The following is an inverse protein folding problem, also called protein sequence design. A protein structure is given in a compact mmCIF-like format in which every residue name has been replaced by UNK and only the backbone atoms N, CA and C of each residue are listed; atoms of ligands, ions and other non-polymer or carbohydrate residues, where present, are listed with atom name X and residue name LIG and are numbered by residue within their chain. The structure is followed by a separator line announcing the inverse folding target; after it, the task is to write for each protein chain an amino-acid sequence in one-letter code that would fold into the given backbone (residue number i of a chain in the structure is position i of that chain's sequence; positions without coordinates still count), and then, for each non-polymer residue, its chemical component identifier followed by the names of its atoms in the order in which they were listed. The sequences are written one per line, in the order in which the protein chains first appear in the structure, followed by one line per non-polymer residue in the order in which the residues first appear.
data_IF_345822929664
#
_entry.id   IF_345822929664
#
_cell.length_a   1.000
_cell.length_b   1.000
_cell.length_c   1.000
_cell.angle_alpha   90.00
_cell.angle_beta   90.00
_cell.angle_gamma   90.00
#
_symmetry.space_group_name_H-M   'P 1'
#
loop_
_entity.id
_entity.type
_entity.pdbx_description
1 polymer ?
#
# COMPACT_ATOMS: atom_id res chain seq x y z
N UNK A 1 15.76 -15.07 1.61
CA UNK A 1 14.54 -15.21 0.52
C UNK A 1 13.31 -14.61 1.64
N UNK A 2 12.02 -14.32 1.25
CA UNK A 2 11.29 -13.97 1.95
C UNK A 2 9.90 -14.07 1.05
N UNK A 3 8.75 -14.52 1.48
CA UNK A 3 7.48 -14.44 0.69
C UNK A 3 6.54 -13.14 0.69
N UNK A 4 5.48 -12.89 -0.36
CA UNK A 4 4.78 -11.58 -0.22
C UNK A 4 3.68 -11.68 0.96
N UNK A 5 3.52 -12.64 1.62
CA UNK A 5 2.96 -12.78 2.84
C UNK A 5 3.78 -12.41 4.74
N UNK A 6 5.47 -12.79 4.00
CA UNK A 6 5.99 -12.30 5.49
C UNK A 6 6.04 -10.88 4.78
N UNK A 7 6.06 -10.68 3.85
CA UNK A 7 6.21 -8.69 3.45
C UNK A 7 4.80 -8.17 3.79
N UNK A 8 4.10 -8.83 3.88
CA UNK A 8 2.79 -8.60 4.17
C UNK A 8 2.17 -8.02 5.92
N UNK A 9 2.39 -9.81 6.41
CA UNK A 9 2.71 -9.57 8.11
C UNK A 9 3.63 -8.53 8.25
N UNK A 10 5.15 -8.37 7.84
CA UNK A 10 5.88 -6.93 8.41
C UNK A 10 4.99 -5.78 8.52
N UNK A 11 4.58 -5.29 6.95
CA UNK A 11 4.11 -3.87 6.87
C UNK A 11 3.10 -4.20 8.11
N UNK A 12 2.03 -4.92 8.19
CA UNK A 12 0.81 -4.94 9.17
C UNK A 12 1.18 -5.14 10.77
N UNK A 13 2.69 -5.34 10.93
CA UNK A 13 3.24 -5.08 12.04
C UNK A 13 3.65 -3.53 12.20
N UNK A 14 4.59 -3.52 11.19
CA UNK A 14 5.35 -2.01 11.52
C UNK A 14 4.24 -1.02 11.60
N UNK A 15 2.53 -1.34 11.09
CA UNK A 15 1.68 -0.24 10.65
C UNK A 15 0.24 -0.01 12.18
N UNK A 16 0.57 -1.34 12.91
CA UNK A 16 -0.31 -1.85 13.80
C UNK A 16 0.46 -1.00 15.77
N UNK A 17 1.13 -0.18 15.48
CA UNK A 17 2.01 -0.46 17.23
C UNK A 17 3.24 -1.71 16.67
N UNK A 18 3.76 -2.16 16.37
CA UNK A 18 4.50 -3.49 16.55
C UNK A 18 4.33 -4.10 16.61
N UNK A 19 3.02 -4.58 16.83
CA UNK A 19 2.34 -6.15 17.11
C UNK A 19 2.54 -7.08 15.88
N UNK A 20 3.00 -7.90 15.98
CA UNK A 20 3.47 -8.96 14.99
C UNK A 20 1.91 -10.21 14.86
N UNK A 21 1.34 -9.88 13.57
CA UNK A 21 -0.08 -10.80 13.89
C UNK A 21 0.75 -11.80 12.51
N UNK A 22 0.36 -12.96 13.06
CA UNK A 22 -0.18 -14.64 12.66
C UNK A 22 -1.07 -14.12 11.06
N UNK A 23 -0.87 -14.19 10.11
CA UNK A 23 -2.00 -14.40 9.09
C UNK A 23 -2.79 -15.27 9.21
N UNK A 24 -4.28 -15.45 9.11
CA UNK A 24 -5.56 -16.86 8.87
C UNK A 24 -6.45 -16.27 8.26
N UNK A 25 -6.15 -17.65 7.22
CA UNK A 25 -7.88 -17.51 6.70
C UNK A 25 -9.29 -18.26 7.48
N UNK A 26 -8.99 -17.76 8.96
CA UNK A 26 -10.10 -18.89 9.45
C UNK A 26 -11.08 -17.70 10.29
N UNK A 27 -11.81 -17.35 10.43
CA UNK A 27 -12.64 -16.30 10.94
C UNK A 27 -12.46 -17.06 12.28
N UNK A 28 -12.57 -16.05 13.12
CA UNK A 28 -12.91 -16.16 14.56
C UNK A 28 -11.75 -16.86 15.46
N UNK A 29 -10.56 -17.00 14.59
CA UNK A 29 -9.32 -17.20 15.03
C UNK A 29 -8.83 -16.37 16.22
N UNK A 30 -8.72 -16.73 17.66
CA UNK A 30 -8.07 -15.65 18.12
C UNK A 30 -6.56 -15.36 17.92
N UNK A 31 -6.77 -14.04 17.41
CA UNK A 31 -4.68 -13.89 17.48
C UNK A 31 -4.10 -13.64 18.72
N UNK A 32 -3.27 -14.93 18.79
CA UNK A 32 -2.25 -14.55 20.31
C UNK A 32 -1.92 -13.70 19.53
N UNK A 33 -2.00 -12.66 20.76
CA UNK A 33 -0.78 -11.57 20.91
C UNK A 33 0.31 -12.38 20.82
N UNK A 34 1.73 -11.27 19.87
CA UNK A 34 2.60 -11.87 19.58
C UNK A 34 2.93 -10.17 20.56
N UNK A 35 4.23 -10.65 21.42
CA UNK A 35 4.78 -8.86 21.78
C UNK A 35 5.05 -8.23 20.44
N UNK A 36 5.71 -6.89 20.43
CA UNK A 36 5.82 -5.76 19.93
C UNK A 36 7.17 -6.00 19.30
N UNK A 37 7.71 -6.16 17.94
CA UNK A 37 9.06 -6.18 18.02
C UNK A 37 9.25 -4.73 17.43
N UNK A 38 8.56 -3.60 17.53
CA UNK A 38 8.57 -2.66 17.35
C UNK A 38 7.87 -1.65 18.17
N UNK A 39 8.16 -0.18 19.08
CA UNK A 39 7.91 0.26 19.45
C UNK A 39 6.52 1.35 19.06
N UNK A 40 5.49 1.26 19.45
CA UNK A 40 4.63 2.05 19.05
C UNK A 40 5.09 3.36 18.40
N UNK A 41 5.86 3.97 19.05
CA UNK A 41 6.86 5.13 18.63
C UNK A 41 7.25 5.55 17.23
N UNK A 42 8.44 4.11 17.25
CA UNK A 42 8.24 3.86 15.74
C UNK A 42 7.62 3.58 15.00
N UNK A 43 6.35 2.65 14.73
CA UNK A 43 5.82 2.43 14.30
C UNK A 43 4.77 3.62 13.41
N UNK A 44 4.49 4.33 14.69
CA UNK A 44 3.93 5.51 13.84
C UNK A 44 5.30 6.89 13.01
N UNK A 45 6.32 6.78 13.27
CA UNK A 45 7.51 7.39 12.39
C UNK A 45 7.30 6.68 10.53
N UNK A 46 7.38 5.19 11.01
CA UNK A 46 6.98 4.35 9.75
C UNK A 46 6.15 4.79 8.78
N UNK A 47 5.26 4.93 9.48
CA UNK A 47 3.74 5.45 8.55
C UNK A 47 3.67 6.82 8.14
N UNK A 48 4.39 7.54 8.74
CA UNK A 48 4.90 8.73 7.97
C UNK A 48 5.91 8.79 7.22
N UNK A 49 6.46 8.18 7.25
CA UNK A 49 7.73 8.00 6.14
C UNK A 49 6.55 7.15 4.74
N UNK A 50 6.14 6.52 5.02
CA UNK A 50 5.64 5.77 4.21
C UNK A 50 4.00 6.03 3.41
N UNK A 51 3.38 7.45 3.97
CA UNK A 51 2.87 8.19 3.89
C UNK A 51 3.68 9.02 2.70
N UNK A 52 4.60 9.90 3.21
CA UNK A 52 5.33 10.48 2.47
C UNK A 52 5.97 9.80 1.19
N UNK A 53 6.04 8.61 0.97
CA UNK A 53 6.30 8.10 -0.29
C UNK A 53 5.38 8.15 -1.75
N UNK A 54 4.44 7.86 -0.66
CA UNK A 54 2.90 8.26 -1.54
C UNK A 54 2.48 9.66 -1.95
N UNK A 55 2.42 10.39 -1.19
CA UNK A 55 1.89 11.73 -0.93
C UNK A 55 2.71 12.56 -1.40
N UNK A 56 4.14 12.50 -0.77
CA UNK A 56 5.24 13.66 -1.17
C UNK A 56 5.61 14.10 -2.29
N UNK A 57 6.04 15.26 -2.83
CA UNK A 57 6.81 16.04 -4.28
C UNK A 57 7.37 15.09 -4.76
N UNK A 58 8.05 14.31 -4.26
CA UNK A 58 9.06 13.25 -4.55
C UNK A 58 8.81 12.09 -4.18
N UNK A 59 8.10 11.69 -4.02
CA UNK A 59 7.71 10.59 -3.80
C UNK A 59 7.10 9.48 -4.97
N UNK A 60 8.01 7.98 -4.98
CA UNK A 60 7.85 7.31 -6.19
C UNK A 60 6.66 6.48 -6.14
N UNK A 61 5.35 6.82 -5.03
CA UNK A 61 4.34 6.14 -5.66
C UNK A 61 2.76 6.80 -5.60
N UNK A 62 2.62 7.94 -6.41
CA UNK A 62 1.88 9.29 -6.20
C UNK A 62 0.82 8.27 -6.74
N UNK A 63 0.87 7.24 -8.17
CA UNK A 63 -0.51 7.26 -8.64
C UNK A 63 -1.12 6.25 -7.67
N UNK A 64 -0.80 5.90 -6.88
CA UNK A 64 -1.43 5.14 -5.43
C UNK A 64 -2.24 5.76 -4.49
N UNK A 65 -2.33 7.45 -5.28
CA UNK A 65 -2.59 8.41 -3.72
C UNK A 65 -4.12 8.53 -4.16
N UNK A 66 -5.36 8.52 -3.06
CA UNK A 66 -6.37 8.12 -3.22
C UNK A 66 -7.00 8.82 -2.61
N UNK A 67 -7.62 9.97 -3.24
CA UNK A 67 -8.47 11.04 -1.92
C UNK A 67 -9.40 10.16 -0.88
N UNK A 68 -8.58 10.73 -0.06
CA UNK A 68 -9.95 9.85 1.54
C UNK A 68 -9.17 7.97 2.10
N UNK A 69 -8.37 7.81 1.39
CA UNK A 69 -7.56 6.25 1.87
C UNK A 69 -6.80 6.89 2.66
N UNK A 70 -5.87 7.97 2.48
CA UNK A 70 -4.16 8.23 3.32
C UNK A 70 -3.40 6.66 3.28
N UNK A 71 -3.03 6.64 1.99
CA UNK A 71 -2.64 5.57 1.67
C UNK A 71 -1.02 5.44 1.42
N UNK A 72 0.12 4.72 2.19
CA UNK A 72 1.25 4.93 2.72
C UNK A 72 1.86 4.19 2.00
N UNK A 73 2.94 3.42 1.49
CA UNK A 73 3.72 2.40 1.04
C UNK A 73 4.96 2.48 0.23
N UNK A 74 6.04 1.23 -0.12
CA UNK A 74 6.99 1.02 -0.33
C UNK A 74 7.01 -0.01 -2.09
N UNK A 75 7.51 1.52 -2.87
CA UNK A 75 7.90 0.44 -4.34
C UNK A 75 9.24 -0.33 -3.80
N UNK A 76 9.15 -1.17 -4.86
CA UNK A 76 10.61 -2.46 -5.00
C UNK A 76 10.66 -2.50 -6.78
N UNK A 77 11.51 -2.40 -7.29
CA UNK A 77 12.09 -2.87 -8.74
C UNK A 77 13.19 -3.61 -9.15
N UNK A 78 12.97 -5.04 -9.06
CA UNK A 78 14.12 -5.73 -8.70
C UNK A 78 14.41 -6.19 -10.09
N UNK A 79 15.64 -6.78 -10.58
CA UNK A 79 16.02 -7.37 -11.76
C UNK A 79 15.78 -8.76 -11.20
N UNK A 80 15.67 -10.03 -12.41
CA UNK A 80 15.49 -11.09 -12.06
C UNK A 80 17.47 -11.27 -11.71
N UNK A 81 17.75 -12.72 -11.14
CA UNK A 81 18.65 -13.16 -11.77
C UNK A 81 19.11 -14.06 -12.23
N UNK A 82 20.06 -13.73 -13.24
CA UNK A 82 20.77 -14.13 -14.63
C UNK A 82 19.87 -13.38 -16.14
N UNK A 83 19.16 -12.86 -15.84
CA UNK A 83 18.50 -11.95 -16.93
C UNK A 83 17.94 -10.55 -16.75
N UNK A 84 18.66 -10.29 -16.69
CA UNK A 84 18.42 -8.30 -16.71
C UNK A 84 17.17 -7.82 -17.21
N UNK A 85 16.30 -8.58 -18.59
CA UNK A 85 15.26 -8.31 -19.08
C UNK A 85 14.37 -8.54 -18.21
N UNK A 86 14.12 -9.92 -17.43
CA UNK A 86 13.08 -9.69 -15.94
C UNK A 86 13.73 -8.92 -15.03
N UNK A 87 12.17 -8.35 -14.91
CA UNK A 87 11.79 -7.43 -14.04
C UNK A 87 10.72 -7.94 -12.51
N UNK A 88 10.72 -7.85 -11.50
CA UNK A 88 9.76 -7.96 -10.46
C UNK A 88 9.35 -6.48 -9.97
N UNK A 89 8.79 -6.39 -10.33
CA UNK A 89 7.51 -4.58 -9.46
C UNK A 89 6.78 -4.96 -8.70
N UNK A 90 7.30 -4.64 -7.42
CA UNK A 90 6.40 -4.88 -6.03
C UNK A 90 5.74 -3.47 -5.55
N UNK A 91 4.69 -3.36 -5.16
CA UNK A 91 4.25 -2.26 -4.44
C UNK A 91 3.68 -2.94 -2.84
N UNK A 92 3.91 -2.91 -1.71
CA UNK A 92 3.31 -2.69 -0.27
C UNK A 92 2.87 -1.26 0.00
N UNK A 93 1.92 -1.48 0.55
CA UNK A 93 0.80 -0.50 0.74
C UNK A 93 0.10 -0.82 2.37
N UNK A 94 -0.01 0.36 2.85
CA UNK A 94 -1.21 0.58 4.01
C UNK A 94 -1.90 1.52 4.02
N UNK A 95 -3.24 0.88 4.58
CA UNK A 95 -4.08 1.83 4.64
C UNK A 95 -5.47 2.43 5.43
N UNK A 96 -6.15 3.31 6.25
CA UNK A 96 -4.79 4.55 5.78
C UNK A 96 -4.13 4.66 6.52
N UNK A 97 -3.25 5.43 6.90
CA UNK A 97 -1.68 5.40 7.64
C UNK A 97 -2.36 6.13 8.57
N UNK A 98 -3.45 6.77 8.46
CA UNK A 98 -3.42 7.57 10.41
C UNK A 98 -4.03 6.36 11.16
N UNK A 99 -4.86 5.96 10.66
CA UNK A 99 -5.79 4.89 11.37
C UNK A 99 -5.94 3.05 10.81
N UNK A 100 -4.46 2.33 10.70
CA UNK A 100 -4.16 1.42 9.53
C UNK A 100 -5.06 0.46 10.04
N UNK A 101 -5.87 0.41 8.69
CA UNK A 101 -6.66 -1.54 8.63
C UNK A 101 -6.46 -2.53 8.04
N UNK A 102 -5.80 -1.90 6.83
CA UNK A 102 -5.49 -2.79 5.90
C UNK A 102 -4.19 -2.47 5.05
N UNK A 103 -3.45 -3.89 4.95
CA UNK A 103 -2.36 -4.36 4.24
C UNK A 103 -2.49 -4.67 2.64
N UNK A 104 -1.83 -4.31 1.55
CA UNK A 104 -1.51 -4.50 0.13
C UNK A 104 -0.67 -5.02 -0.69
N UNK A 105 -0.18 -5.89 -1.04
CA UNK A 105 0.69 -6.44 -1.66
C UNK A 105 0.28 -6.33 -3.13
N UNK A 106 1.04 -6.13 -3.65
CA UNK A 106 0.84 -6.22 -5.15
C UNK A 106 2.43 -6.60 -5.93
N UNK A 107 2.26 -7.39 -6.71
CA UNK A 107 3.78 -8.21 -7.28
C UNK A 107 3.58 -8.31 -8.81
N UNK A 108 4.31 -7.61 -9.84
CA UNK A 108 3.59 -8.10 -11.31
C UNK A 108 5.59 -8.57 -11.63
N UNK A 109 5.15 -10.15 -12.07
CA UNK A 109 6.65 -10.43 -12.42
C UNK A 109 6.65 -10.28 -14.49
N UNK A 110 7.76 -10.04 -14.62
CA UNK A 110 7.79 -9.48 -16.30
C UNK A 110 6.63 -8.44 -16.40
N UNK A 111 6.03 -7.11 -15.82
CA UNK A 111 5.48 -6.34 -16.40
C UNK A 111 5.94 -5.64 -17.78
N UNK A 112 5.10 -5.26 -18.48
CA UNK A 112 5.84 -4.43 -19.47
C UNK A 112 4.78 -2.73 -19.82
N UNK A 113 5.46 -2.46 -19.84
CA UNK A 113 4.41 -0.45 -20.38
C UNK A 113 3.70 -1.24 -21.38
N UNK A 114 2.28 -0.40 -20.87
CA UNK A 114 1.58 0.23 -21.99
C UNK A 114 1.69 1.41 -22.26
N UNK A 115 2.32 1.18 -23.76
CA UNK A 115 2.12 2.34 -24.09
C UNK A 115 1.58 3.56 -24.98
N UNK A 116 0.03 2.98 -24.68
CA UNK A 116 -1.26 3.83 -24.66
C UNK A 116 -1.66 4.08 -23.98
N UNK A 117 -1.51 3.99 -22.52
CA UNK A 117 -2.17 3.95 -21.38
C UNK A 117 -1.42 5.16 -20.83
N UNK A 118 -2.68 6.40 -20.73
CA UNK A 118 -2.37 7.91 -19.73
C UNK A 118 -2.77 7.60 -18.65
N UNK A 119 -1.80 7.56 -17.97
CA UNK A 119 -1.69 8.09 -16.60
C UNK A 119 -2.20 9.74 -16.35
N UNK A 120 -2.95 9.60 -15.28
CA UNK A 120 -2.67 11.28 -14.39
C UNK A 120 -1.88 11.51 -13.37
N UNK A 121 -0.40 11.87 -13.65
CA UNK A 121 0.33 11.96 -12.31
C UNK A 121 0.45 13.11 -12.12
N UNK A 122 -0.18 13.00 -10.65
CA UNK A 122 -0.02 14.60 -9.73
C UNK A 122 -0.99 16.15 -10.97
N UNK A 123 -1.95 15.25 -11.62
CA UNK A 123 -2.69 16.41 -12.61
C UNK A 123 -2.79 16.75 -13.63
N UNK A 124 -1.04 15.91 -13.91
CA UNK A 124 -0.66 16.18 -15.51
C UNK A 124 -0.95 14.95 -16.25
N UNK A 125 -1.30 14.45 -17.46
CA UNK A 125 -1.94 13.71 -18.15
C UNK A 125 -0.33 12.88 -18.86
N UNK A 126 0.29 11.97 -18.60
CA UNK A 126 1.48 11.36 -19.24
C UNK A 126 1.29 9.82 -19.56
N UNK A 127 2.41 9.37 -20.30
CA UNK A 127 3.11 7.96 -20.47
C UNK A 127 3.84 7.83 -19.33
N UNK A 128 3.99 6.25 -19.35
CA UNK A 128 4.90 5.87 -18.10
C UNK A 128 6.14 5.72 -19.11
N UNK A 129 7.10 6.41 -18.56
CA UNK A 129 8.86 6.56 -19.26
C UNK A 129 9.45 5.51 -18.46
N UNK A 130 9.58 4.61 -17.70
CA UNK A 130 10.32 3.82 -17.14
C UNK A 130 9.05 2.46 -17.07
N UNK A 131 10.01 1.32 -16.99
CA UNK A 131 9.06 0.04 -16.57
C UNK A 131 9.44 -0.26 -15.03
N UNK A 132 9.06 0.47 -14.30
CA UNK A 132 9.25 0.54 -12.57
C UNK A 132 8.26 -0.04 -11.61
N UNK A 133 8.09 -0.02 -10.49
CA UNK A 133 7.10 -0.18 -10.14
C UNK A 133 6.38 0.77 -9.45
N UNK A 134 6.67 2.24 -9.80
CA UNK A 134 6.18 3.67 -9.77
C UNK A 134 4.74 3.55 -10.85
N UNK A 135 5.26 3.33 -12.41
CA UNK A 135 4.07 3.26 -13.35
C UNK A 135 3.17 1.96 -13.72
N UNK A 136 3.37 1.09 -12.73
CA UNK A 136 2.57 -0.66 -13.09
C UNK A 136 2.25 -0.59 -11.33
N UNK A 137 2.79 -1.62 -10.51
CA UNK A 137 2.54 -1.99 -8.92
C UNK A 137 1.63 -1.15 -8.58
N UNK A 138 2.46 -0.06 -8.37
CA UNK A 138 1.54 1.21 -7.77
C UNK A 138 0.38 1.53 -8.58
N UNK A 139 0.35 1.63 -9.44
CA UNK A 139 -0.70 1.94 -10.71
C UNK A 139 -1.83 0.90 -9.84
N UNK A 140 -1.51 -0.10 -10.23
CA UNK A 140 -2.53 -1.57 -9.87
C UNK A 140 -3.19 -1.32 -8.34
N UNK A 141 -2.47 -1.36 -7.75
CA UNK A 141 -2.54 -1.34 -6.20
C UNK A 141 -3.64 0.29 -5.74
N UNK A 142 -3.28 1.50 -6.82
CA UNK A 142 -4.45 2.44 -6.76
C UNK A 142 -5.90 2.39 -7.28
N UNK A 143 -5.71 1.48 -8.41
CA UNK A 143 -6.73 1.35 -9.00
C UNK A 143 -7.82 0.20 -8.30
N UNK A 144 -7.33 -0.95 -7.36
CA UNK A 144 -7.92 -1.46 -6.52
C UNK A 144 -8.25 -1.00 -5.32
N UNK A 145 -7.52 0.11 -4.80
CA UNK A 145 -7.99 0.67 -3.42
C UNK A 145 -9.02 1.46 -3.66
N UNK A 146 -8.85 2.17 -5.00
CA UNK A 146 -10.28 2.99 -5.78
C UNK A 146 -11.72 1.94 -5.92
N UNK A 147 -11.45 1.06 -5.94
CA UNK A 147 -12.38 -0.26 -5.87
C UNK A 147 -12.92 -0.36 -4.88
N UNK A 148 -12.13 -1.33 -4.22
CA UNK A 148 -12.36 -1.80 -3.11
C UNK A 148 -12.88 -0.88 -1.92
N UNK A 149 -11.92 0.32 -1.92
CA UNK A 149 -12.13 1.19 -0.78
C UNK A 149 -13.53 1.50 -0.19
N UNK A 150 -14.44 1.49 -0.80
CA UNK A 150 -16.13 2.10 -1.00
C UNK A 150 -16.40 0.89 -0.13
N UNK A 151 -16.20 -0.09 -0.71
CA UNK A 151 -16.93 -1.67 -0.14
C UNK A 151 -16.34 -1.72 1.49
N UNK A 152 -14.84 -1.56 1.80
CA UNK A 152 -14.24 -1.92 2.99
C UNK A 152 -14.89 -0.66 3.37
N UNK A 153 -15.22 0.36 3.45
CA UNK A 153 -15.27 1.81 4.04
C UNK A 153 -17.13 1.28 4.54
N UNK A 154 -17.95 0.84 3.90
CA UNK A 154 -19.33 -0.05 4.21
C UNK A 154 -19.01 -0.56 5.25
N UNK A 155 -18.44 -1.83 5.16
CA UNK A 155 -18.38 -3.15 6.22
C UNK A 155 -17.47 -2.28 7.23
N UNK A 156 -17.00 -1.38 7.27
CA UNK A 156 -16.48 -0.68 8.33
C UNK A 156 -16.70 1.09 8.93
N UNK A 157 -17.94 0.16 9.83
CA UNK A 157 -18.75 2.12 10.11
C UNK A 157 -17.88 3.11 10.80
N UNK A 158 -16.31 2.45 11.19
CA UNK A 158 -15.65 3.54 11.73
C UNK A 158 -14.10 3.97 10.35
N UNK A 159 -14.80 4.00 9.42
CA UNK A 159 -13.76 4.31 8.29
C UNK A 159 -14.06 5.61 7.80
N UNK A 160 -15.19 5.67 7.62
CA UNK A 160 -15.84 7.17 6.99
C UNK A 160 -16.90 7.41 7.41
N UNK A 161 -17.75 7.24 8.22
CA UNK A 161 -18.46 7.44 9.30
C UNK A 161 -18.27 9.29 10.15
N UNK A 162 -16.63 9.15 10.55
CA UNK A 162 -16.21 10.06 11.34
C UNK A 162 -16.17 11.68 10.44
N UNK A 163 -15.31 11.41 8.61
CA UNK A 163 -14.97 12.56 8.63
C UNK A 163 -16.36 13.28 7.51
N UNK A 164 -17.38 12.28 7.27
CA UNK A 164 -18.92 12.68 6.83
C UNK A 164 -19.33 13.38 7.29
N UNK A 165 -19.56 13.25 8.61
CA UNK A 165 -20.44 13.80 9.69
C UNK A 165 -20.10 15.05 9.94
N UNK A 166 -18.68 15.28 10.23
CA UNK A 166 -18.31 16.67 10.79
C UNK A 166 -18.02 17.51 9.40
N UNK A 167 -18.55 17.51 8.26
CA UNK A 167 -18.45 18.42 6.93
C UNK A 167 -19.46 18.99 7.09
N UNK A 168 -20.55 18.02 7.79
CA UNK A 168 -22.46 18.27 7.66
C UNK A 168 -22.89 18.66 8.87
N UNK A 169 -21.74 19.61 10.14
CA UNK A 169 -22.53 20.31 11.01
C UNK A 169 -21.40 21.37 11.42
#
# INVERSE_FOLDING_TARGET
TTTPLQVTALYAAMSNGGKLIKPSLIIDKENSQVDAIISNETSIKLRNILRKVVSGENGTASLADKNGYFVGGKTGTAESYGDKKNRVNTFISIFPTNKPNYTLFVMLENPKINKDLIYNYRGVDTKAPYNTSGWNSVYVAGKIIEKIGPILAINNNKFIGQHVVEKFN
#
